data_IF_068256444595
#
_entry.id   IF_068256444595
#
_cell.length_a   1.000
_cell.length_b   1.000
_cell.length_c   1.000
_cell.angle_alpha   90.00
_cell.angle_beta   90.00
_cell.angle_gamma   90.00
#
_symmetry.space_group_name_H-M   'P 1'
#
loop_
_entity.id
_entity.type
_entity.pdbx_description
1 polymer ?
#
# COMPACT_ATOMS: atom_id res chain seq x y z
N UNK A 1 -12.94 -4.75 -13.05
CA UNK A 1 -11.29 -5.23 -13.12
C UNK A 1 -11.41 -6.55 -12.16
N UNK A 2 -10.98 -6.97 -11.79
CA UNK A 2 -10.63 -8.43 -10.94
C UNK A 2 -8.84 -7.94 -10.34
N UNK A 3 -9.12 -7.74 -8.92
CA UNK A 3 -7.42 -7.43 -8.25
C UNK A 3 -6.80 -8.80 -7.80
N UNK A 4 -5.97 -9.67 -8.34
CA UNK A 4 -5.26 -10.33 -7.71
C UNK A 4 -3.55 -9.49 -7.06
N UNK A 5 -3.59 -10.50 -5.79
CA UNK A 5 -2.54 -10.19 -4.97
C UNK A 5 -1.00 -11.43 -5.74
N UNK A 6 -0.04 -10.80 -5.87
CA UNK A 6 1.07 -11.70 -6.15
C UNK A 6 1.12 -12.41 -4.66
N UNK A 7 2.07 -13.70 -4.08
CA UNK A 7 2.41 -14.64 -3.23
C UNK A 7 2.77 -13.38 -2.46
N UNK A 8 3.95 -12.88 -2.63
CA UNK A 8 5.31 -11.85 -1.85
C UNK A 8 4.04 -10.83 -1.87
N UNK A 9 2.85 -10.19 -2.02
CA UNK A 9 2.40 -9.15 -1.37
C UNK A 9 1.39 -9.39 -0.15
N UNK A 10 0.84 -10.58 -0.46
CA UNK A 10 0.05 -11.55 0.63
C UNK A 10 1.30 -11.54 1.69
N UNK A 11 2.29 -12.18 1.76
CA UNK A 11 3.31 -12.49 2.99
C UNK A 11 3.61 -10.76 3.17
N UNK A 12 3.88 -9.94 2.72
CA UNK A 12 4.14 -8.39 2.79
C UNK A 12 2.72 -7.99 3.76
N UNK A 13 1.98 -8.32 3.79
CA UNK A 13 0.32 -7.70 4.21
C UNK A 13 0.71 -8.36 5.46
N UNK A 14 1.17 -9.71 5.53
CA UNK A 14 1.03 -10.30 6.73
C UNK A 14 2.00 -9.75 7.91
N UNK A 15 3.27 -9.86 7.54
CA UNK A 15 4.70 -9.25 8.04
C UNK A 15 3.85 -7.96 8.41
N UNK A 16 3.28 -6.88 7.56
CA UNK A 16 2.98 -5.71 8.39
C UNK A 16 1.30 -5.98 9.87
N UNK A 17 1.29 -6.88 9.51
CA UNK A 17 -0.18 -7.24 10.74
C UNK A 17 0.74 -7.34 11.72
N UNK A 18 1.65 -8.57 11.33
CA UNK A 18 2.85 -8.91 12.82
C UNK A 18 3.66 -7.91 13.67
N UNK A 19 4.07 -6.90 12.58
CA UNK A 19 5.05 -5.72 13.15
C UNK A 19 3.53 -4.80 13.67
N UNK A 20 2.77 -4.71 13.33
CA UNK A 20 1.78 -3.95 14.46
C UNK A 20 1.49 -4.70 15.02
N UNK A 21 1.01 -5.86 15.70
CA UNK A 21 0.78 -6.43 16.44
C UNK A 21 1.23 -6.52 17.73
N UNK A 22 2.52 -6.26 17.48
CA UNK A 22 3.88 -6.53 18.58
C UNK A 22 3.46 -5.19 18.74
N UNK A 23 4.24 -4.61 18.22
CA UNK A 23 4.61 -2.88 18.65
C UNK A 23 3.24 -2.07 19.19
N UNK A 24 1.86 -1.94 18.19
CA UNK A 24 0.60 -1.04 18.17
C UNK A 24 -0.38 -1.60 18.19
N UNK A 25 -0.94 -3.18 18.93
CA UNK A 25 -1.73 -3.94 18.67
C UNK A 25 -3.61 -3.30 17.96
N UNK A 26 -3.76 -1.98 18.87
CA UNK A 26 -4.42 -1.30 18.61
C UNK A 26 -4.94 -0.41 17.00
N UNK A 27 -3.74 -0.94 16.91
CA UNK A 27 -4.00 -0.05 15.73
C UNK A 27 -3.61 -0.98 14.15
N UNK A 28 -3.32 -2.33 14.72
CA UNK A 28 -3.44 -3.31 13.40
C UNK A 28 -4.13 -3.58 12.93
N UNK A 29 -5.44 -3.83 13.62
CA UNK A 29 -6.76 -3.85 12.54
C UNK A 29 -6.95 -2.53 11.49
N UNK A 30 -7.06 -1.54 11.99
CA UNK A 30 -7.29 -0.16 11.42
C UNK A 30 -6.71 0.07 9.94
N UNK A 31 -4.98 -0.65 10.38
CA UNK A 31 -3.86 -0.26 9.05
C UNK A 31 -4.52 -1.19 8.44
N UNK A 32 -4.30 -2.35 8.78
CA UNK A 32 -4.73 -3.49 7.61
C UNK A 32 -5.75 -3.57 6.87
N UNK A 33 -6.98 -2.63 7.82
CA UNK A 33 -8.41 -2.44 6.77
C UNK A 33 -8.36 -1.35 6.19
N UNK A 34 -7.59 -0.12 6.36
CA UNK A 34 -7.45 0.80 5.52
C UNK A 34 -6.36 0.27 3.97
N UNK A 35 -5.63 -0.60 4.40
CA UNK A 35 -4.86 -0.96 3.18
C UNK A 35 -5.82 -1.65 2.30
N UNK A 36 -6.54 -2.55 2.87
CA UNK A 36 -7.31 -3.50 1.93
C UNK A 36 -8.45 -2.53 1.19
N UNK A 37 -8.85 -1.99 2.15
CA UNK A 37 -9.96 -0.87 1.33
C UNK A 37 -9.17 0.03 0.33
N UNK A 38 -8.35 0.56 0.64
CA UNK A 38 -7.78 1.28 -0.65
C UNK A 38 -7.05 0.51 -1.95
N UNK A 39 -6.98 -0.60 -1.78
CA UNK A 39 -6.84 -1.87 -2.82
C UNK A 39 -7.75 -1.51 -3.38
N UNK A 40 -8.85 -2.35 -2.41
CA UNK A 40 -10.64 -2.47 -3.32
C UNK A 40 -11.11 -0.82 -4.18
N UNK A 41 -10.71 -0.35 -3.57
CA UNK A 41 -11.44 1.31 -4.18
C UNK A 41 -10.50 1.42 -5.65
N UNK A 42 -9.33 0.38 -6.21
CA UNK A 42 -8.79 0.46 -7.08
C UNK A 42 -9.32 -0.04 -8.16
N UNK A 43 -10.44 -1.03 -7.61
CA UNK A 43 -11.17 -1.91 -8.72
C UNK A 43 -12.63 -0.37 -9.47
N UNK A 44 -12.40 0.33 -8.64
CA UNK A 44 -13.57 1.80 -9.22
C UNK A 44 -12.67 2.45 -9.77
N UNK A 45 -11.32 2.98 -9.70
CA UNK A 45 -10.39 4.07 -10.88
C UNK A 45 -9.52 3.14 -10.72
N UNK A 46 -9.30 2.47 -11.75
CA UNK A 46 -7.98 1.50 -12.22
C UNK A 46 -7.33 2.30 -13.20
N UNK A 47 -6.83 4.20 -13.00
CA UNK A 47 -6.13 5.10 -13.69
C UNK A 47 -5.51 5.93 -12.63
N UNK A 48 -6.33 5.37 -11.59
CA UNK A 48 -5.33 6.18 -10.23
C UNK A 48 -4.45 5.99 -9.19
N UNK A 49 -3.42 6.91 -9.38
CA UNK A 49 -1.96 6.36 -8.86
C UNK A 49 -0.80 7.16 -9.72
N UNK A 50 0.06 7.49 -9.31
CA UNK A 50 1.32 7.87 -10.11
C UNK A 50 1.91 6.40 -10.58
N UNK A 51 2.72 6.92 -12.16
CA UNK A 51 3.15 6.00 -12.70
C UNK A 51 4.29 5.77 -11.47
N UNK A 52 4.59 4.66 -10.80
CA UNK A 52 5.43 4.43 -10.28
C UNK A 52 6.81 3.96 -11.09
N UNK A 53 8.12 3.54 -10.08
CA UNK A 53 9.17 3.59 -10.79
C UNK A 53 9.28 2.08 -11.62
N UNK A 54 8.58 1.31 -11.61
CA UNK A 54 8.79 -0.02 -12.68
C UNK A 54 7.64 0.14 -13.45
N UNK A 55 8.21 -0.25 -14.45
CA UNK A 55 7.08 0.06 -16.06
C UNK A 55 6.19 -0.82 -16.09
N UNK A 56 4.42 -0.22 -15.91
CA UNK A 56 3.42 -0.69 -15.85
C UNK A 56 2.90 -0.92 -14.53
N UNK A 57 3.60 -0.97 -13.55
CA UNK A 57 3.22 -0.28 -12.38
C UNK A 57 2.41 1.04 -11.28
N UNK A 58 1.69 1.24 -10.43
CA UNK A 58 1.36 2.87 -10.23
C UNK A 58 1.25 1.74 -8.41
N UNK A 59 1.96 3.50 -8.07
CA UNK A 59 2.22 3.58 -6.70
C UNK A 59 0.63 4.36 -5.63
N UNK A 60 0.60 3.21 -5.10
CA UNK A 60 -0.83 4.32 -4.05
C UNK A 60 -0.18 5.07 -2.77
N UNK A 61 -0.10 6.08 -2.78
CA UNK A 61 0.54 6.94 -1.22
C UNK A 61 -0.64 7.18 -0.60
N UNK A 62 -1.16 6.16 0.44
CA UNK A 62 -2.24 6.53 1.22
C UNK A 62 -2.02 8.02 1.22
N UNK A 63 -3.30 8.89 1.97
CA UNK A 63 -3.91 10.54 1.55
C UNK A 63 -3.15 11.08 2.85
N UNK A 64 -2.24 10.27 3.95
CA UNK A 64 -1.48 10.74 4.71
C UNK A 64 0.13 10.31 5.27
N UNK A 65 0.94 10.32 4.10
CA UNK A 65 2.11 10.06 4.21
C UNK A 65 3.07 11.62 3.58
N UNK A 66 3.27 12.32 4.60
CA UNK A 66 4.00 13.24 3.78
C UNK A 66 5.46 13.05 2.84
N UNK A 67 5.41 13.05 1.21
CA UNK A 67 6.18 12.70 0.45
C UNK A 67 7.64 13.04 0.82
N UNK A 68 8.41 11.76 1.21
CA UNK A 68 9.96 12.58 1.28
C UNK A 68 10.29 12.73 0.01
N UNK A 69 10.53 13.84 -0.98
CA UNK A 69 11.45 13.76 -1.99
C UNK A 69 12.57 13.82 -1.95
N UNK A 70 12.71 12.39 -1.85
CA UNK A 70 14.11 12.26 -1.65
C UNK A 70 14.90 12.42 -3.89
N UNK A 71 14.82 13.77 -3.93
CA UNK A 71 15.59 14.09 -4.93
C UNK A 71 17.39 13.96 -4.57
N UNK A 72 17.51 12.81 -4.97
CA UNK A 72 19.01 12.82 -5.17
C UNK A 72 19.58 13.58 -5.96
N UNK A 73 20.42 14.06 -5.12
CA UNK A 73 21.73 15.09 -5.75
C UNK A 73 23.03 14.55 -6.82
N UNK A 74 23.18 15.61 -7.42
CA UNK A 74 23.97 14.95 -8.66
C UNK A 74 25.18 13.56 -8.33
#
# INVERSE_FOLDING_TARGET
MRIRWTVRAAEDLERINDYLEMHSPHFAEPAIRKIYEGVCFRKAWPDRGRHGRRRGARELVPHRCPTSSYTGLR
#
